data_IF_121340271983
#
_entry.id   IF_121340271983
#
_cell.length_a   1.000
_cell.length_b   1.000
_cell.length_c   1.000
_cell.angle_alpha   90.00
_cell.angle_beta   90.00
_cell.angle_gamma   90.00
#
_symmetry.space_group_name_H-M   'P 1'
#
loop_
_entity.id
_entity.type
_entity.pdbx_description
1 polymer ?
#
# COMPACT_ATOMS: atom_id res chain seq x y z
N UNK A 1 6.37 -8.13 3.58
CA UNK A 1 7.90 -6.70 3.36
C UNK A 1 7.51 -5.62 4.35
N UNK A 2 8.79 -4.83 4.32
CA UNK A 2 8.52 -3.87 5.60
C UNK A 2 8.62 -3.10 4.41
N UNK A 3 7.61 -1.68 5.36
CA UNK A 3 6.70 -0.89 4.63
C UNK A 3 7.18 0.66 5.13
N UNK A 4 7.73 1.50 4.62
CA UNK A 4 7.81 2.84 5.08
C UNK A 4 6.20 3.41 5.23
N UNK A 5 6.13 4.55 5.72
CA UNK A 5 4.93 5.62 5.77
C UNK A 5 4.87 6.27 4.33
N UNK A 6 6.01 6.50 3.52
CA UNK A 6 5.27 6.30 1.56
C UNK A 6 4.97 5.44 1.25
N UNK A 7 5.68 4.44 1.76
CA UNK A 7 5.12 3.02 1.06
C UNK A 7 3.83 2.87 1.36
N UNK A 8 3.08 2.91 2.90
CA UNK A 8 1.70 2.61 3.02
C UNK A 8 0.48 3.48 2.76
N UNK A 9 1.14 4.72 2.45
CA UNK A 9 0.63 5.57 2.15
C UNK A 9 -0.06 5.85 0.71
N UNK A 10 1.03 5.30 -0.22
CA UNK A 10 0.82 5.07 -1.51
C UNK A 10 -0.02 3.42 -1.75
N UNK A 11 0.58 2.41 -0.88
CA UNK A 11 -0.30 1.41 -1.18
C UNK A 11 -1.79 2.17 -0.88
N UNK A 12 -2.22 2.36 0.15
CA UNK A 12 -4.06 2.81 0.50
C UNK A 12 -3.79 3.61 -0.38
N UNK A 13 -3.52 4.57 -1.25
CA UNK A 13 -3.93 5.50 -2.27
C UNK A 13 -4.21 4.21 -3.62
N UNK A 14 -4.06 3.22 -3.70
CA UNK A 14 -3.62 1.69 -4.79
C UNK A 14 -5.01 1.23 -4.33
N UNK A 15 -5.97 1.01 -3.33
CA UNK A 15 -6.64 0.38 -2.71
C UNK A 15 -7.68 0.38 -3.94
N UNK A 16 -8.02 -0.85 -4.56
CA UNK A 16 -9.38 -1.12 -5.50
C UNK A 16 -10.41 -0.63 -4.73
N UNK A 17 -11.13 0.39 -5.17
CA UNK A 17 -12.75 0.77 -4.30
C UNK A 17 -13.84 -0.41 -4.86
N UNK A 18 -13.56 -1.42 -5.75
CA UNK A 18 -14.07 -2.43 -6.50
C UNK A 18 -13.79 -3.74 -6.74
N UNK A 19 -14.59 -4.74 -6.12
CA UNK A 19 -14.09 -6.23 -6.47
C UNK A 19 -15.06 -6.94 -6.28
N UNK A 20 -14.74 -8.64 -5.81
CA UNK A 20 -15.50 -9.51 -5.79
C UNK A 20 -15.44 -9.58 -3.78
N UNK A 21 -16.72 -10.28 -3.54
CA UNK A 21 -17.08 -10.12 -1.81
C UNK A 21 -15.48 -10.37 -1.52
N UNK A 22 -15.20 -11.46 -1.48
CA UNK A 22 -13.75 -11.98 -1.39
C UNK A 22 -12.68 -10.91 -0.59
N UNK A 23 -12.87 -10.16 -2.04
CA UNK A 23 -11.44 -9.22 -2.23
C UNK A 23 -12.01 -8.32 -1.26
N UNK A 24 -12.95 -7.78 -1.78
CA UNK A 24 -13.40 -6.76 -0.40
C UNK A 24 -13.21 -6.17 0.60
N UNK A 25 -13.44 -8.12 1.32
CA UNK A 25 -12.91 -8.60 2.61
C UNK A 25 -11.89 -8.58 3.05
N UNK A 26 -10.93 -9.06 2.46
CA UNK A 26 -9.45 -8.99 2.32
C UNK A 26 -8.75 -7.82 2.19
N UNK A 27 -8.99 -6.80 1.54
CA UNK A 27 -8.99 -5.00 1.41
C UNK A 27 -8.97 -4.64 2.53
N UNK A 28 -10.52 -5.02 3.27
CA UNK A 28 -10.38 -4.05 4.47
C UNK A 28 -9.89 -4.79 5.32
N UNK A 29 -9.29 -5.85 5.84
CA UNK A 29 -8.07 -6.72 6.52
C UNK A 29 -7.00 -6.09 6.48
N UNK A 30 -6.38 -5.99 5.26
CA UNK A 30 -5.12 -5.19 4.88
C UNK A 30 -5.00 -3.62 5.05
N UNK A 31 -6.17 -3.07 4.85
CA UNK A 31 -6.52 -1.90 4.69
C UNK A 31 -5.98 -1.09 6.37
N UNK A 32 -6.93 -1.94 7.14
CA UNK A 32 -6.23 -2.15 8.60
C UNK A 32 -4.84 -1.78 9.00
N UNK A 33 -4.87 -3.05 8.17
CA UNK A 33 -3.29 -3.44 9.04
C UNK A 33 -2.13 -2.43 8.42
N UNK A 34 -2.21 -2.07 6.93
CA UNK A 34 -1.43 -0.98 6.30
C UNK A 34 -1.48 0.79 7.02
N UNK A 35 -2.95 0.72 7.65
CA UNK A 35 -3.28 1.92 8.08
C UNK A 35 -2.55 2.43 9.15
N UNK A 36 -2.23 3.71 9.95
CA UNK A 36 -1.51 3.64 10.57
C UNK A 36 -1.86 4.05 12.51
N UNK A 37 -1.19 4.03 13.25
CA UNK A 37 -2.16 3.56 14.43
C UNK A 37 -2.04 5.13 15.11
N UNK A 38 -2.49 5.85 16.73
CA UNK A 38 -2.35 7.20 16.54
C UNK A 38 -1.33 6.98 17.35
N UNK A 39 -0.37 6.18 18.33
CA UNK A 39 0.57 6.29 18.14
C UNK A 39 2.23 6.65 16.57
N UNK A 40 1.95 6.32 15.56
CA UNK A 40 2.02 6.38 14.95
C UNK A 40 2.02 7.67 14.45
N UNK A 41 0.82 8.33 14.07
CA UNK A 41 0.18 9.54 13.79
C UNK A 41 0.61 10.75 14.92
N UNK A 42 0.84 10.12 15.99
CA UNK A 42 1.54 11.68 16.62
C UNK A 42 3.39 11.53 16.50
N UNK A 43 3.85 10.25 16.58
CA UNK A 43 5.16 10.31 16.60
C UNK A 43 5.40 10.92 15.59
N UNK A 44 5.04 10.29 14.29
CA UNK A 44 5.32 10.94 13.20
C UNK A 44 4.95 12.49 12.41
N UNK A 45 4.17 12.86 13.09
CA UNK A 45 3.37 14.56 13.14
C UNK A 45 2.55 14.22 11.89
N UNK A 46 1.71 13.12 11.44
CA UNK A 46 1.23 12.72 10.11
C UNK A 46 0.30 13.90 9.57
N UNK A 47 -0.49 14.58 9.60
CA UNK A 47 -1.13 15.95 8.97
C UNK A 47 -1.97 15.84 7.57
N UNK A 48 -2.71 15.96 7.25
CA UNK A 48 -3.75 15.96 6.17
C UNK A 48 -3.70 17.90 6.41
N UNK A 49 -3.21 17.96 4.53
CA UNK A 49 -3.05 20.05 4.39
C UNK A 49 -4.16 19.57 3.42
N UNK A 50 -5.34 20.01 3.35
CA UNK A 50 -5.93 19.86 1.77
C UNK A 50 -6.01 18.53 1.08
N UNK A 51 -5.61 18.19 -0.05
CA UNK A 51 -5.06 16.91 -0.72
C UNK A 51 -3.57 16.75 -0.41
N UNK A 52 -2.84 16.39 0.25
CA UNK A 52 -1.59 16.81 0.56
C UNK A 52 -1.39 16.15 1.97
N UNK A 53 -0.31 14.99 2.42
CA UNK A 53 0.01 13.89 3.80
C UNK A 53 1.24 14.74 3.59
N UNK A 54 1.85 15.54 5.07
CA UNK A 54 2.92 15.28 5.55
C UNK A 54 3.13 15.29 7.01
N UNK A 55 4.45 14.32 6.89
CA UNK A 55 5.10 13.90 8.16
C UNK A 55 6.11 14.14 8.31
N UNK A 56 6.79 14.16 9.52
CA UNK A 56 8.13 13.67 10.05
C UNK A 56 8.61 12.64 10.27
N UNK A 57 9.38 12.42 9.52
CA UNK A 57 10.12 10.62 9.58
C UNK A 57 11.56 10.98 9.18
N UNK A 58 12.16 9.96 9.50
CA UNK A 58 13.77 10.52 8.77
C UNK A 58 13.81 8.53 7.99
N UNK A 59 12.65 7.94 7.73
CA UNK A 59 13.08 6.66 7.38
C UNK A 59 12.82 5.57 8.66
N UNK A 60 12.51 5.91 9.63
CA UNK A 60 12.85 5.18 10.97
C UNK A 60 11.65 4.09 10.97
N UNK A 61 10.22 4.76 10.71
CA UNK A 61 9.22 4.20 10.96
C UNK A 61 8.77 3.32 9.69
N UNK A 62 8.68 1.97 10.34
CA UNK A 62 8.57 0.90 8.96
C UNK A 62 7.74 -0.03 9.93
N UNK A 63 6.84 -0.39 8.75
CA UNK A 63 6.04 -1.53 9.34
C UNK A 63 6.19 -3.11 8.35
N UNK A 64 6.59 -4.17 9.23
CA UNK A 64 6.02 -5.18 8.15
C UNK A 64 4.57 -5.75 7.86
N UNK A 65 4.40 -5.74 6.99
CA UNK A 65 3.41 -6.13 6.69
C UNK A 65 2.92 -7.15 5.26
N UNK A 66 2.73 -8.41 6.53
CA UNK A 66 2.09 -9.79 5.12
C UNK A 66 1.01 -9.52 4.14
N UNK A 67 1.41 -9.66 3.01
CA UNK A 67 0.26 -9.32 1.53
C UNK A 67 0.29 -11.24 1.11
N UNK A 68 -1.07 -11.57 1.57
CA UNK A 68 -1.62 -12.63 1.34
C UNK A 68 -1.52 -13.04 -0.51
N UNK A 69 -1.48 -13.89 -1.30
CA UNK A 69 -1.52 -14.61 -2.14
C UNK A 69 -2.57 -13.52 -2.92
N UNK A 70 -3.60 -13.95 -2.86
CA UNK A 70 -5.04 -13.55 -3.43
C UNK A 70 -5.22 -11.95 -3.51
N UNK A 71 -5.03 -10.96 -2.47
CA UNK A 71 -4.52 -10.06 -2.46
C UNK A 71 -3.04 -9.47 -3.10
N UNK A 72 -2.48 -9.93 -3.37
CA UNK A 72 -1.12 -9.08 -4.21
C UNK A 72 -1.44 -9.26 -5.61
N UNK A 73 -2.34 -10.35 -5.77
CA UNK A 73 -2.78 -10.29 -7.13
C UNK A 73 -3.41 -9.55 -7.57
N UNK A 74 -4.79 -9.43 -6.85
CA UNK A 74 -5.54 -8.09 -6.97
C UNK A 74 -5.09 -7.11 -7.14
N UNK A 75 -3.48 -6.58 -5.91
CA UNK A 75 -2.90 -4.83 -6.27
C UNK A 75 -1.97 -5.38 -7.82
N UNK A 76 -1.26 -6.56 -7.65
CA UNK A 76 -0.57 -6.22 -9.37
C UNK A 76 -1.61 -6.11 -10.15
N UNK A 77 -2.61 -6.90 -10.39
CA UNK A 77 -3.78 -6.61 -11.40
C UNK A 77 -4.27 -5.02 -12.02
N UNK A 78 -4.35 -4.20 -10.22
CA UNK A 78 -4.76 -3.23 -10.08
C UNK A 78 -3.85 -2.08 -10.75
N UNK A 79 -2.62 -2.13 -10.38
CA UNK A 79 -1.21 -1.70 -10.79
C UNK A 79 -1.27 -1.61 -12.26
N UNK A 80 -1.14 -2.63 -12.86
CA UNK A 80 -1.27 -3.21 -14.34
C UNK A 80 -2.32 -2.65 -14.83
N UNK A 81 -3.80 -2.58 -14.96
CA UNK A 81 -4.63 -1.85 -15.08
C UNK A 81 -5.01 -0.19 -15.17
N UNK A 82 -4.12 -0.10 -13.89
CA UNK A 82 -4.01 1.39 -14.32
C UNK A 82 -2.54 2.26 -15.26
N UNK A 83 -1.70 1.14 -15.07
CA UNK A 83 -0.87 1.24 -16.30
C UNK A 83 -1.18 1.25 -17.30
N UNK A 84 -1.81 0.73 -18.39
CA UNK A 84 -2.87 -0.38 -19.09
C UNK A 84 -3.99 1.82 -19.78
N UNK A 85 -3.89 2.14 -18.72
CA UNK A 85 -4.53 3.75 -18.86
C UNK A 85 -3.50 5.17 -18.68
N UNK A 86 -2.47 4.59 -18.82
CA UNK A 86 -1.19 5.44 -18.48
C UNK A 86 -1.48 6.67 -17.44
N UNK A 87 -1.84 5.99 -16.53
CA UNK A 87 -2.51 7.08 -15.29
C UNK A 87 -1.22 6.44 -13.96
N UNK A 88 -0.50 5.53 -14.27
CA UNK A 88 0.26 5.05 -12.90
C UNK A 88 1.39 5.81 -12.94
N UNK A 89 1.58 5.86 -11.64
CA UNK A 89 2.80 6.60 -11.12
C UNK A 89 4.22 5.91 -11.02
N UNK A 90 5.30 6.88 -10.59
CA UNK A 90 6.67 6.15 -10.04
C UNK A 90 6.64 5.04 -8.96
N UNK A 91 5.76 5.99 -7.91
CA UNK A 91 5.60 4.95 -6.85
C UNK A 91 4.67 3.54 -6.92
N UNK A 92 4.05 3.74 -8.06
CA UNK A 92 2.99 1.75 -8.44
C UNK A 92 4.28 1.46 -8.80
N UNK A 93 5.12 1.82 -9.78
CA UNK A 93 5.58 0.78 -10.36
C UNK A 93 6.73 0.04 -9.40
N UNK A 94 7.55 1.19 -8.35
CA UNK A 94 8.31 0.27 -7.37
C UNK A 94 7.54 -0.36 -6.79
N UNK A 95 6.14 -0.03 -6.25
CA UNK A 95 5.61 -1.11 -5.21
C UNK A 95 5.74 -2.34 -6.12
N UNK A 96 4.89 -2.22 -7.21
CA UNK A 96 4.16 -3.57 -8.25
C UNK A 96 5.95 -4.68 -8.18
N UNK A 97 6.98 -3.59 -8.28
CA UNK A 97 8.15 -5.08 -8.45
C UNK A 97 8.53 -5.50 -7.30
N UNK A 98 8.35 -5.29 -6.20
CA UNK A 98 8.30 -5.40 -4.72
C UNK A 98 7.45 -6.66 -4.48
N UNK A 99 6.20 -6.43 -5.28
CA UNK A 99 4.66 -6.70 -4.90
C UNK A 99 5.53 -8.33 -5.99
N UNK A 100 5.87 -8.60 -6.39
CA UNK A 100 6.79 -9.71 -7.96
C UNK A 100 7.52 -10.40 -7.21
N UNK A 101 8.65 -9.58 -6.65
CA UNK A 101 9.46 -10.26 -5.69
C UNK A 101 9.26 -10.97 -4.36
N UNK A 102 8.47 -10.27 -3.52
CA UNK A 102 7.85 -11.21 -2.61
C UNK A 102 7.13 -12.92 -3.45
N UNK A 103 6.56 -12.52 -4.27
CA UNK A 103 5.36 -13.68 -4.91
C UNK A 103 6.41 -14.91 -5.79
N UNK A 104 7.76 -14.37 -6.54
CA UNK A 104 8.81 -15.36 -6.31
C UNK A 104 9.75 -16.02 -4.97
N UNK A 105 9.61 -15.15 -3.84
CA UNK A 105 10.07 -15.86 -2.80
C UNK A 105 9.19 -16.78 -1.86
N UNK A 106 8.18 -16.74 -2.13
CA UNK A 106 7.23 -17.79 -1.57
C UNK A 106 6.86 -18.79 -2.41
N UNK A 107 7.59 -18.96 -3.42
CA UNK A 107 7.72 -20.54 -4.17
C UNK A 107 8.84 -21.57 -3.88
#
# INVERSE_FOLDING_TARGET
MQLSITDRINLLALMPDRGSLVVLRLLREFTAAVGFTEEEIEGANIKQDGSAYTWDDDGSITKEIEVGPALRDALIKRIETVGEAEEATDAMLSLHDRLKEDQETDK
#
